data_IF_216242893744
#
_entry.id   IF_216242893744
#
_cell.length_a   1.000
_cell.length_b   1.000
_cell.length_c   1.000
_cell.angle_alpha   90.00
_cell.angle_beta   90.00
_cell.angle_gamma   90.00
#
_symmetry.space_group_name_H-M   'P 1'
#
loop_
_entity.id
_entity.type
_entity.pdbx_description
1 polymer ?
#
# COMPACT_ATOMS: atom_id res chain seq x y z
N UNK A 1 -2.74 9.89 22.13
CA UNK A 1 -1.85 8.63 22.17
C UNK A 1 -1.04 8.50 20.71
N UNK A 2 0.71 8.48 20.62
CA UNK A 2 1.48 9.37 19.40
C UNK A 2 1.05 8.35 18.08
N UNK A 3 0.43 9.00 17.21
CA UNK A 3 0.33 8.28 15.83
C UNK A 3 1.55 8.07 15.38
N UNK A 4 1.72 6.68 15.23
CA UNK A 4 2.97 6.65 13.64
C UNK A 4 2.56 6.08 12.81
N UNK A 5 2.37 7.88 12.20
CA UNK A 5 2.26 7.08 10.74
C UNK A 5 3.30 6.17 9.62
N UNK A 6 2.97 5.69 9.15
CA UNK A 6 3.98 5.21 8.25
C UNK A 6 5.14 6.32 8.12
N UNK A 7 5.98 6.05 8.53
CA UNK A 7 7.90 6.61 7.51
C UNK A 7 7.52 6.37 6.51
N UNK A 8 6.84 6.60 5.76
CA UNK A 8 7.49 7.62 4.61
C UNK A 8 8.43 8.60 4.63
N UNK A 9 9.53 7.95 4.77
CA UNK A 9 11.07 8.19 4.77
C UNK A 9 10.95 9.29 3.70
N UNK A 10 11.00 10.60 3.86
CA UNK A 10 11.30 11.85 3.33
C UNK A 10 9.87 12.43 2.21
N UNK A 11 8.99 12.91 2.93
CA UNK A 11 8.37 13.83 2.44
C UNK A 11 8.98 15.19 3.15
N UNK A 12 9.69 16.07 2.01
CA UNK A 12 10.49 17.38 2.31
C UNK A 12 9.13 18.07 3.10
N UNK A 13 9.13 18.06 4.60
CA UNK A 13 8.49 19.38 4.97
C UNK A 13 8.55 20.42 4.34
N UNK A 14 7.49 21.08 3.94
CA UNK A 14 7.25 22.54 2.90
C UNK A 14 7.51 23.30 4.00
N UNK A 15 8.62 23.55 4.41
CA UNK A 15 8.89 24.99 5.05
C UNK A 15 8.56 26.21 4.15
N UNK A 16 6.98 26.50 3.97
CA UNK A 16 6.76 27.68 3.87
C UNK A 16 7.57 28.62 4.65
N UNK A 17 8.67 29.27 4.43
CA UNK A 17 9.40 30.43 5.66
C UNK A 17 9.82 31.06 3.67
N UNK A 18 9.13 32.52 3.53
CA UNK A 18 9.55 33.21 2.74
C UNK A 18 8.18 33.90 1.81
N UNK A 19 7.80 34.64 2.45
CA UNK A 19 6.94 35.67 1.65
C UNK A 19 7.29 36.86 1.24
N UNK A 20 7.80 36.26 -0.01
CA UNK A 20 8.35 37.36 -1.72
C UNK A 20 7.26 37.18 -2.43
N UNK A 21 6.68 38.59 -2.61
CA UNK A 21 5.63 38.47 -3.60
C UNK A 21 5.66 38.54 -5.04
N UNK A 22 7.15 37.84 -5.69
CA UNK A 22 7.08 37.00 -6.70
C UNK A 22 7.33 35.38 -6.98
N UNK A 23 7.20 34.83 -5.72
CA UNK A 23 7.35 33.18 -5.84
C UNK A 23 6.59 32.42 -5.39
N UNK A 24 4.79 33.56 -5.16
CA UNK A 24 3.55 32.91 -4.24
C UNK A 24 3.31 32.37 -5.27
N UNK A 25 2.64 32.43 -6.55
CA UNK A 25 1.89 32.28 -7.75
C UNK A 25 2.66 30.89 -8.17
N UNK A 26 3.72 30.67 -8.48
CA UNK A 26 4.85 29.62 -8.82
C UNK A 26 4.61 28.57 -7.40
N UNK A 27 4.76 28.75 -6.50
CA UNK A 27 4.62 27.93 -5.41
C UNK A 27 2.91 27.14 -5.55
N UNK A 28 2.08 28.31 -5.55
CA UNK A 28 0.69 28.15 -5.80
C UNK A 28 0.40 27.11 -7.01
N UNK A 29 0.64 27.40 -8.36
CA UNK A 29 0.60 26.73 -9.37
C UNK A 29 1.17 25.17 -9.35
N UNK A 30 2.41 24.75 -8.54
CA UNK A 30 3.15 23.58 -8.51
C UNK A 30 2.49 22.75 -7.36
N UNK A 31 1.83 23.32 -6.05
CA UNK A 31 0.92 22.56 -5.73
C UNK A 31 0.09 22.60 -5.98
N UNK A 32 -0.89 22.99 -6.38
CA UNK A 32 -1.92 22.98 -7.73
C UNK A 32 -1.77 21.79 -8.79
N UNK A 33 -0.73 21.81 -9.34
CA UNK A 33 -0.71 21.03 -10.57
C UNK A 33 -0.18 18.90 -9.21
N UNK A 34 0.45 19.58 -8.29
CA UNK A 34 0.78 18.09 -7.19
C UNK A 34 -0.55 17.53 -6.55
N UNK A 35 -1.44 18.30 -6.41
CA UNK A 35 -3.20 17.87 -6.06
C UNK A 35 -3.65 17.30 -7.23
N UNK A 36 -3.36 18.39 -8.70
CA UNK A 36 -4.24 17.39 -9.19
C UNK A 36 -3.77 15.64 -10.31
N UNK A 37 -2.18 16.07 -10.19
CA UNK A 37 -1.62 14.72 -10.50
C UNK A 37 -1.81 13.52 -9.18
N UNK A 38 -2.17 13.90 -7.77
CA UNK A 38 -2.41 12.84 -7.07
C UNK A 38 -3.74 12.73 -6.52
N UNK A 39 -4.90 13.34 -7.28
CA UNK A 39 -6.59 12.94 -7.47
C UNK A 39 -6.14 12.00 -7.94
N UNK A 40 -5.85 11.35 -9.36
CA UNK A 40 -6.18 9.53 -9.33
C UNK A 40 -6.17 8.86 -8.13
N UNK A 41 -5.21 9.24 -7.24
CA UNK A 41 -4.70 8.43 -6.47
C UNK A 41 -5.62 8.43 -5.21
N UNK A 42 -6.28 9.73 -4.87
CA UNK A 42 -7.79 9.64 -3.63
C UNK A 42 -8.53 9.23 -4.23
N UNK A 43 -8.94 9.10 -5.39
CA UNK A 43 -10.21 8.65 -6.16
C UNK A 43 -9.88 7.03 -6.00
N UNK A 44 -8.82 6.31 -6.43
CA UNK A 44 -8.45 5.07 -5.95
C UNK A 44 -8.41 4.56 -4.78
N UNK A 45 -8.00 5.73 -3.61
CA UNK A 45 -8.47 5.30 -2.43
C UNK A 45 -10.09 5.30 -2.17
N UNK A 46 -11.11 5.80 -2.23
CA UNK A 46 -12.03 6.35 -2.35
C UNK A 46 -12.91 5.11 -2.86
N UNK A 47 -12.83 4.66 -4.18
CA UNK A 47 -13.15 3.92 -4.32
C UNK A 47 -12.59 2.45 -3.58
N UNK A 48 -11.40 1.90 -3.04
CA UNK A 48 -10.98 0.71 -2.25
C UNK A 48 -12.31 0.72 -1.36
N UNK A 49 -11.69 1.98 -0.43
CA UNK A 49 -13.06 2.55 0.56
C UNK A 49 -14.39 2.17 0.47
N UNK A 50 -14.81 2.46 -0.57
CA UNK A 50 -16.17 1.92 -1.07
C UNK A 50 -16.69 0.34 -1.07
N UNK A 51 -15.64 -0.39 -1.75
CA UNK A 51 -15.37 -1.77 -2.10
C UNK A 51 -15.51 -2.40 -0.71
N UNK A 52 -14.58 -2.10 -0.13
CA UNK A 52 -14.24 -2.41 1.52
C UNK A 52 -15.38 -2.65 2.39
N UNK A 53 -16.52 -1.47 2.30
CA UNK A 53 -17.61 -1.12 2.51
C UNK A 53 -18.96 -2.30 2.36
N UNK A 54 -18.69 -2.28 0.91
CA UNK A 54 -19.79 -3.52 0.10
C UNK A 54 -19.62 -4.68 0.41
N UNK A 55 -18.57 -5.43 0.32
CA UNK A 55 -17.73 -6.74 1.08
C UNK A 55 -18.16 -6.57 2.49
N UNK A 56 -17.84 -5.45 3.52
CA UNK A 56 -18.59 -5.98 4.77
C UNK A 56 -20.00 -6.20 5.23
N UNK A 57 -20.84 -5.21 4.23
CA UNK A 57 -22.26 -5.73 4.33
C UNK A 57 -22.97 -7.17 3.92
N UNK A 58 -22.07 -7.42 2.46
CA UNK A 58 -22.35 -8.35 1.49
C UNK A 58 -22.38 -10.02 2.78
N UNK A 59 -21.22 -9.71 3.37
CA UNK A 59 -20.87 -10.78 4.22
C UNK A 59 -19.70 -11.75 4.03
N UNK A 60 -18.78 -12.04 4.35
CA UNK A 60 -17.58 -13.04 3.53
C UNK A 60 -17.23 -13.91 4.82
N UNK A 61 -16.66 -15.07 3.96
CA UNK A 61 -16.17 -16.22 4.68
C UNK A 61 -14.93 -16.36 4.43
N UNK A 62 -14.11 -16.78 4.74
CA UNK A 62 -11.87 -17.01 4.86
C UNK A 62 -11.79 -18.64 5.02
N UNK A 63 -10.64 -18.40 3.97
CA UNK A 63 -10.45 -20.02 3.56
C UNK A 63 -8.85 -20.21 3.64
N UNK A 64 -8.29 -20.90 3.93
CA UNK A 64 -6.84 -20.94 3.58
C UNK A 64 -6.21 -20.91 1.96
N UNK A 65 -5.22 -20.25 1.85
CA UNK A 65 -4.80 -20.17 0.21
C UNK A 65 -4.25 -21.39 -0.18
N UNK A 66 -4.59 -22.13 -1.40
CA UNK A 66 -4.03 -22.80 -1.94
C UNK A 66 -3.31 -22.70 -2.83
N UNK A 67 -2.23 -23.48 -3.42
CA UNK A 67 -1.12 -22.99 -4.24
C UNK A 67 -1.21 -21.81 -5.34
N UNK A 68 -2.15 -22.77 -6.53
CA UNK A 68 -2.57 -21.20 -7.21
C UNK A 68 -3.22 -19.62 -6.36
N UNK A 69 -3.65 -19.82 -5.59
CA UNK A 69 -3.69 -18.53 -5.39
C UNK A 69 -2.92 -18.34 -4.29
N UNK A 70 -1.60 -18.98 -4.24
CA UNK A 70 -0.19 -18.06 -3.62
C UNK A 70 0.34 -17.76 -4.51
N UNK A 71 0.70 -18.44 -6.01
CA UNK A 71 0.87 -17.78 -7.22
C UNK A 71 0.56 -16.92 -7.37
N UNK A 72 -1.05 -16.83 -7.63
CA UNK A 72 -1.46 -15.63 -8.18
C UNK A 72 -0.97 -14.36 -7.34
N UNK A 73 -1.08 -14.42 -5.69
CA UNK A 73 -1.05 -13.02 -4.96
C UNK A 73 1.00 -13.19 -5.46
N UNK A 74 1.52 -13.78 -5.03
CA UNK A 74 3.23 -13.26 -5.89
C UNK A 74 3.64 -12.80 -7.04
N UNK A 75 2.72 -13.45 -8.03
CA UNK A 75 3.04 -12.87 -9.39
C UNK A 75 2.39 -11.42 -9.44
N UNK A 76 1.03 -11.32 -8.40
CA UNK A 76 0.14 -10.32 -8.64
C UNK A 76 1.40 -8.80 -7.97
N UNK A 77 2.04 -9.43 -6.87
CA UNK A 77 2.92 -8.34 -5.65
C UNK A 77 4.04 -8.08 -6.58
N UNK A 78 4.60 -9.18 -7.25
CA UNK A 78 6.15 -8.80 -8.09
C UNK A 78 5.89 -7.94 -9.54
N UNK A 79 4.89 -7.74 -10.07
CA UNK A 79 4.03 -7.16 -11.37
C UNK A 79 3.90 -5.74 -10.72
N UNK A 80 2.97 -5.79 -10.07
CA UNK A 80 2.06 -4.42 -9.78
C UNK A 80 2.66 -3.69 -8.67
N UNK A 81 3.35 -3.90 -7.98
CA UNK A 81 3.57 -3.33 -6.10
C UNK A 81 4.78 -2.30 -6.27
N UNK A 82 5.64 -2.36 -7.38
CA UNK A 82 6.14 -1.21 -7.92
C UNK A 82 5.39 0.17 -8.67
N UNK A 83 4.72 -0.34 -9.46
CA UNK A 83 4.01 0.43 -10.30
C UNK A 83 2.86 0.73 -9.75
N UNK A 84 2.57 0.12 -8.52
CA UNK A 84 1.67 1.06 -6.92
C UNK A 84 1.94 1.75 -6.30
N UNK A 85 3.33 1.54 -6.09
CA UNK A 85 4.15 2.86 -5.36
C UNK A 85 4.16 4.26 -5.95
N UNK A 86 4.76 3.95 -7.12
CA UNK A 86 5.03 4.97 -8.49
C UNK A 86 3.87 6.01 -7.99
N UNK A 87 2.44 5.31 -8.76
CA UNK A 87 1.48 6.08 -8.78
C UNK A 87 0.58 6.62 -7.09
N UNK A 88 1.59 6.42 -6.48
CA UNK A 88 1.23 7.27 -4.68
C UNK A 88 2.18 7.87 -5.07
N UNK A 89 3.67 7.96 -5.13
CA UNK A 89 4.82 8.73 -4.95
C UNK A 89 5.11 9.59 -5.76
N UNK A 90 4.51 9.29 -7.11
CA UNK A 90 5.13 10.21 -8.39
C UNK A 90 4.20 11.36 -8.04
N UNK A 91 3.27 11.90 -7.88
CA UNK A 91 3.08 13.15 -7.73
C UNK A 91 3.85 14.40 -7.25
N UNK A 92 4.56 13.18 -5.88
CA UNK A 92 5.16 14.12 -5.09
C UNK A 92 6.94 13.96 -5.56
N UNK A 93 7.12 13.56 -6.92
CA UNK A 93 8.49 13.24 -7.28
C UNK A 93 9.12 14.02 -8.09
N UNK A 94 8.81 15.73 -7.75
CA UNK A 94 8.88 17.07 -9.43
C UNK A 94 10.16 17.34 -9.54
N UNK A 95 11.92 16.88 -8.88
CA UNK A 95 12.97 17.04 -9.46
C UNK A 95 13.33 15.77 -9.97
N UNK A 96 14.14 15.99 -10.48
CA UNK A 96 14.80 14.71 -11.29
C UNK A 96 16.31 14.20 -10.46
N UNK A 97 16.47 14.99 -9.02
CA UNK A 97 16.84 14.39 -7.80
C UNK A 97 15.43 13.53 -7.06
N UNK A 98 14.68 13.59 -6.65
CA UNK A 98 13.36 12.60 -6.13
C UNK A 98 13.05 11.69 -7.15
N UNK A 99 13.02 12.10 -8.34
CA UNK A 99 12.90 10.73 -9.12
C UNK A 99 13.10 9.71 -9.75
N UNK A 100 14.91 10.06 -9.00
CA UNK A 100 16.03 9.11 -9.15
C UNK A 100 15.76 8.62 -8.08
N UNK A 101 15.70 8.80 -6.64
CA UNK A 101 15.47 8.44 -4.98
C UNK A 101 14.39 7.37 -4.91
N UNK A 102 13.33 7.67 -5.66
CA UNK A 102 12.00 7.28 -6.18
C UNK A 102 12.38 6.01 -6.35
N UNK A 103 13.15 5.86 -7.67
CA UNK A 103 13.16 4.86 -9.03
C UNK A 103 14.26 4.19 -7.99
N UNK A 104 15.16 4.59 -7.41
CA UNK A 104 16.24 3.67 -6.71
C UNK A 104 15.39 2.93 -5.78
N UNK A 105 14.71 3.78 -4.87
CA UNK A 105 13.91 3.06 -4.02
C UNK A 105 12.84 1.86 -4.13
N UNK A 106 12.26 2.25 -5.44
CA UNK A 106 11.11 1.21 -6.08
C UNK A 106 11.75 0.32 -6.93
N UNK A 107 13.06 -0.48 -6.58
CA UNK A 107 13.62 -1.55 -7.35
C UNK A 107 13.67 -2.72 -5.92
N UNK A 108 13.64 -3.59 -7.19
CA UNK A 108 14.05 -5.09 -6.56
C UNK A 108 13.52 -5.89 -5.24
N UNK A 109 12.39 -5.44 -4.88
CA UNK A 109 10.76 -5.84 -3.91
C UNK A 109 11.45 -7.77 -4.23
N UNK A 110 11.24 -8.12 -2.87
CA UNK A 110 11.02 -9.70 -2.51
C UNK A 110 9.91 -9.36 -1.72
N UNK A 111 9.21 -10.11 -1.62
CA UNK A 111 8.06 -10.26 -0.26
C UNK A 111 7.91 -11.94 0.05
N UNK A 112 8.06 -12.21 1.37
CA UNK A 112 8.18 -13.16 2.06
C UNK A 112 6.60 -13.00 3.03
N UNK A 113 5.72 -14.25 2.41
CA UNK A 113 4.46 -13.97 2.84
C UNK A 113 3.93 -14.97 3.92
N UNK A 114 3.80 -14.73 5.01
CA UNK A 114 3.46 -15.10 6.22
C UNK A 114 2.06 -16.20 6.37
N UNK A 115 1.30 -15.17 5.82
CA UNK A 115 -0.27 -15.97 5.58
C UNK A 115 -1.01 -15.41 4.30
N UNK A 116 -1.88 -15.77 3.74
CA UNK A 116 -2.65 -15.39 2.76
C UNK A 116 -3.82 -16.16 2.73
N UNK A 117 -4.88 -15.42 3.07
CA UNK A 117 -6.31 -16.18 3.22
C UNK A 117 -7.31 -15.83 1.99
N UNK A 118 -8.36 -16.57 1.61
CA UNK A 118 -8.95 -16.07 0.21
C UNK A 118 -10.13 -15.50 1.16
N UNK A 119 -10.39 -14.82 0.60
CA UNK A 119 -11.87 -14.16 0.79
C UNK A 119 -13.02 -14.15 0.16
N UNK A 120 -13.92 -15.11 0.38
CA UNK A 120 -14.99 -15.65 -0.72
C UNK A 120 -16.12 -14.95 0.11
N UNK A 121 -17.37 -14.42 -1.15
CA UNK A 121 -18.43 -14.18 -0.43
C UNK A 121 -19.43 -15.39 -0.21
N UNK A 122 -19.86 -14.97 1.07
CA UNK A 122 -20.64 -16.29 2.18
C UNK A 122 -21.93 -16.72 1.28
N UNK A 123 -22.60 -16.07 0.61
CA UNK A 123 -23.41 -16.81 -0.13
C UNK A 123 -23.19 -17.39 -1.90
N UNK A 124 -22.41 -17.13 -2.23
CA UNK A 124 -21.97 -17.48 -3.59
C UNK A 124 -20.80 -18.70 -3.62
N UNK A 125 -19.81 -18.39 -2.42
CA UNK A 125 -18.66 -19.15 -2.72
C UNK A 125 -17.39 -18.59 -3.68
N UNK A 126 -18.01 -17.49 -4.23
CA UNK A 126 -16.96 -16.78 -4.70
C UNK A 126 -15.75 -16.11 -4.53
N UNK A 127 -14.35 -16.27 -5.12
CA UNK A 127 -13.75 -15.84 -4.89
C UNK A 127 -13.93 -13.84 -4.85
N UNK A 128 -13.33 -13.10 -4.09
CA UNK A 128 -13.60 -11.89 -3.85
C UNK A 128 -12.16 -10.97 -4.18
N UNK A 129 -11.35 -12.01 -3.32
CA UNK A 129 -9.82 -11.61 -2.84
C UNK A 129 -9.39 -12.05 -2.27
N UNK A 130 -8.25 -11.34 -1.60
CA UNK A 130 -6.87 -12.21 -0.79
C UNK A 130 -6.71 -11.11 -0.14
N UNK A 131 -6.34 -11.65 1.22
CA UNK A 131 -5.65 -10.60 2.40
C UNK A 131 -4.76 -11.57 2.74
N UNK A 132 -3.51 -10.56 2.13
CA UNK A 132 -1.80 -10.96 2.44
C UNK A 132 -1.29 -10.17 3.42
N UNK A 133 -0.70 -11.09 4.38
CA UNK A 133 0.59 -10.50 5.58
C UNK A 133 1.71 -11.12 4.97
N UNK A 134 2.70 -9.74 4.56
CA UNK A 134 3.75 -10.03 4.69
C UNK A 134 5.11 -9.16 5.04
N UNK A 135 6.29 -9.63 4.86
CA UNK A 135 7.66 -9.10 5.91
C UNK A 135 8.01 -8.19 4.82
N UNK A 136 8.23 -7.06 5.05
CA UNK A 136 9.26 -5.85 4.61
C UNK A 136 10.11 -5.24 5.41
N UNK A 137 11.30 -5.05 5.40
CA UNK A 137 12.05 -4.15 5.70
C UNK A 137 11.91 -2.98 5.48
N UNK A 138 12.21 -1.83 5.92
CA UNK A 138 11.76 -0.38 5.82
C UNK A 138 12.30 0.12 4.14
N UNK A 139 13.21 -0.94 3.87
CA UNK A 139 13.76 -0.40 2.32
C UNK A 139 13.19 -1.70 1.36
N UNK A 140 12.51 -2.29 1.85
CA UNK A 140 12.13 -3.64 0.90
C UNK A 140 13.09 -4.71 1.13
N UNK A 141 12.36 -6.25 1.10
CA UNK A 141 13.25 -7.29 1.36
C UNK A 141 14.44 -7.77 0.21
N UNK A 142 14.72 -6.60 -1.02
CA UNK A 142 15.72 -6.55 -2.08
C UNK A 142 16.75 -6.80 -1.60
N UNK A 143 18.06 -6.79 -3.14
CA UNK A 143 19.74 -6.90 -2.96
C UNK A 143 20.11 -6.18 -1.46
N UNK A 144 19.52 -5.00 -1.13
CA UNK A 144 19.96 -3.95 -0.49
C UNK A 144 19.99 -5.09 1.11
N UNK A 145 18.84 -5.90 1.81
CA UNK A 145 18.49 -5.99 2.62
C UNK A 145 19.61 -6.71 3.57
N UNK A 146 19.43 -6.53 4.72
CA UNK A 146 20.87 -7.57 5.29
C UNK A 146 19.84 -8.50 6.62
N UNK A 147 20.60 -9.40 6.72
CA UNK A 147 20.03 -10.26 7.72
C UNK A 147 19.15 -9.52 8.96
N UNK A 148 19.83 -8.79 9.51
CA UNK A 148 19.65 -8.55 10.81
C UNK A 148 18.62 -6.94 10.59
N UNK A 149 18.03 -6.71 9.21
CA UNK A 149 17.17 -5.88 9.31
C UNK A 149 15.73 -6.32 9.99
N UNK A 150 15.53 -5.52 10.41
CA UNK A 150 14.18 -5.22 11.20
C UNK A 150 13.05 -5.38 9.98
N UNK A 151 12.26 -6.64 9.83
CA UNK A 151 10.98 -6.77 9.12
C UNK A 151 9.66 -6.32 9.50
N UNK A 152 9.15 -5.12 9.00
CA UNK A 152 8.07 -5.31 9.60
C UNK A 152 6.48 -6.03 8.62
N UNK A 153 5.67 -6.27 10.05
CA UNK A 153 4.59 -7.17 9.40
C UNK A 153 3.66 -5.92 8.42
N UNK A 154 3.43 -6.00 7.21
CA UNK A 154 2.94 -5.36 6.23
C UNK A 154 1.46 -6.16 5.97
N UNK A 155 0.54 -5.91 5.60
CA UNK A 155 -0.80 -5.76 4.98
C UNK A 155 -0.99 -5.26 3.70
N UNK A 156 -2.15 -6.15 2.51
CA UNK A 156 -2.44 -5.82 1.59
C UNK A 156 -4.02 -6.38 0.96
N UNK A 157 -4.84 -5.96 0.57
CA UNK A 157 -5.82 -6.78 -0.07
C UNK A 157 -5.31 -6.91 -1.74
N UNK A 158 -5.64 -7.95 -1.95
CA UNK A 158 -5.57 -8.28 -3.51
C UNK A 158 -7.15 -8.92 -3.95
N UNK A 159 -7.54 -8.34 -5.47
CA UNK A 159 -8.21 -8.98 -6.23
C UNK A 159 -7.63 -9.31 -7.81
N UNK A 160 -8.35 -10.12 -8.17
CA UNK A 160 -8.21 -10.47 -9.20
C UNK A 160 -8.63 -9.61 -10.82
N UNK A 161 -9.54 -8.81 -10.54
CA UNK A 161 -9.82 -7.82 -11.31
C UNK A 161 -9.45 -6.56 -11.79
N UNK A 162 -8.65 -5.85 -10.34
CA UNK A 162 -8.22 -5.14 -9.88
C UNK A 162 -6.71 -4.59 -9.94
N UNK A 163 -6.20 -3.37 -10.19
CA UNK A 163 -4.34 -3.08 -10.27
C UNK A 163 -4.58 -3.41 -8.53
N UNK A 164 -3.16 -3.67 -8.47
CA UNK A 164 -2.69 -3.51 -7.24
C UNK A 164 -2.09 -2.08 -6.46
N UNK A 165 -3.05 -2.13 -5.53
CA UNK A 165 -3.48 -0.84 -4.76
C UNK A 165 -2.24 -0.15 -3.41
N UNK A 166 -1.65 0.15 -3.08
CA UNK A 166 -1.32 0.39 -1.39
C UNK A 166 -2.27 1.08 -0.48
N UNK A 167 -2.98 1.53 -1.03
CA UNK A 167 -4.57 2.16 -0.18
C UNK A 167 -5.43 0.91 0.49
N UNK A 168 -5.18 -0.13 0.14
CA UNK A 168 -5.53 -1.14 0.52
C UNK A 168 -4.94 -1.86 1.57
N UNK A 169 -3.33 -1.43 1.98
CA UNK A 169 -2.82 -1.35 2.84
C UNK A 169 -2.85 -1.02 4.34
N UNK A 170 -4.51 -0.22 4.48
CA UNK A 170 -4.68 0.57 5.72
C UNK A 170 -5.07 -0.76 6.54
N UNK A 171 -4.71 0.10 7.91
CA UNK A 171 -5.10 -0.89 9.04
C UNK A 171 -6.84 -0.94 9.21
N UNK A 172 -7.51 0.32 8.84
CA UNK A 172 -9.01 0.12 8.94
C UNK A 172 -9.53 -0.62 7.93
N UNK A 173 -8.88 -0.80 6.44
CA UNK A 173 -9.75 -1.47 5.61
C UNK A 173 -9.20 -2.77 5.82
N UNK A 174 -8.13 -3.38 6.18
CA UNK A 174 -7.76 -4.76 6.49
C UNK A 174 -8.54 -5.28 7.96
N UNK A 175 -8.76 -4.62 9.00
CA UNK A 175 -9.79 -4.89 9.91
C UNK A 175 -11.38 -5.33 9.42
N UNK A 176 -11.56 -4.51 8.44
CA UNK A 176 -12.76 -4.46 7.76
C UNK A 176 -13.16 -5.51 6.69
N UNK A 177 -11.86 -5.58 5.86
CA UNK A 177 -12.51 -6.51 4.70
C UNK A 177 -11.57 -8.12 5.09
N UNK A 178 -10.70 -7.99 5.99
CA UNK A 178 -9.67 -9.34 6.28
C UNK A 178 -10.04 -9.84 7.92
N UNK A 179 -10.83 -8.93 8.71
CA UNK A 179 -11.18 -9.43 10.00
C UNK A 179 -10.03 -8.62 10.99
N UNK A 180 -10.95 -8.20 12.14
CA UNK A 180 -9.59 -7.33 13.38
C UNK A 180 -8.63 -9.06 13.58
N UNK A 181 -9.30 -10.17 13.76
CA UNK A 181 -8.22 -11.37 14.21
C UNK A 181 -7.63 -11.62 13.25
N UNK A 182 -7.56 -11.70 12.24
CA UNK A 182 -6.30 -11.86 11.23
C UNK A 182 -5.51 -10.51 11.37
N UNK A 183 -5.75 -9.17 11.25
CA UNK A 183 -4.89 -8.00 11.23
C UNK A 183 -4.31 -8.05 12.76
N UNK A 184 -4.79 -8.37 14.23
CA UNK A 184 -4.59 -8.40 15.62
C UNK A 184 -3.49 -9.83 15.27
N UNK A 185 -3.51 -10.96 14.70
CA UNK A 185 -2.96 -12.24 14.96
C UNK A 185 -1.55 -11.66 14.24
N UNK A 186 -1.40 -11.12 13.03
CA UNK A 186 -0.01 -10.69 12.17
C UNK A 186 0.60 -9.74 12.29
N UNK A 187 -0.24 -8.32 13.34
CA UNK A 187 0.23 -7.19 13.00
C UNK A 187 2.11 -7.17 13.78
N UNK A 188 1.64 -8.11 15.09
CA UNK A 188 2.59 -8.39 16.25
C UNK A 188 3.13 -9.36 15.75
N UNK A 189 3.92 -10.17 15.76
CA UNK A 189 5.11 -11.34 16.12
C UNK A 189 6.07 -10.26 16.45
N UNK A 190 6.63 -9.73 17.50
CA UNK A 190 7.82 -9.72 18.33
C UNK A 190 8.77 -11.12 18.39
N UNK A 191 9.88 -10.80 17.59
CA UNK A 191 11.46 -11.25 18.15
C UNK A 191 11.88 -10.08 18.36
#
# INVERSE_FOLDING_TARGET
>A
MKKKYLLIAALPVFILSGCSTSGTADALSKFGNMLSDAMPYVKESEEWEAYGIDIAKQGVVYSSASSSDMQFVSNKMNTEYAAAIDRLAGPFARNQKTQGDLAKANQGYVFKYNQVQVVKDKKTSNTLGYCVNYDRPETGLGKATKAEDKLYKEFIYLTRDKPLSIATADADFTKRVCGTNFYNKYKNTAN
#
